data_IF_131540883121
#
_entry.id   IF_131540883121
#
_cell.length_a   1.000
_cell.length_b   1.000
_cell.length_c   1.000
_cell.angle_alpha   90.00
_cell.angle_beta   90.00
_cell.angle_gamma   90.00
#
_symmetry.space_group_name_H-M   'P 1'
#
loop_
_entity.id
_entity.type
_entity.pdbx_description
1 polymer ?
#
# COMPACT_ATOMS: atom_id res chain seq x y z
N UNK A 1 -2.33 -16.11 -15.34
CA UNK A 1 -1.65 -15.91 -16.40
C UNK A 1 -0.56 -15.57 -17.10
N UNK A 2 0.20 -15.78 -18.28
CA UNK A 2 1.42 -15.74 -18.33
C UNK A 2 0.74 -14.49 -19.19
N UNK A 3 2.08 -13.88 -19.52
CA UNK A 3 2.14 -12.43 -20.02
C UNK A 3 4.07 -11.64 -19.81
N UNK A 4 3.82 -11.27 -21.26
CA UNK A 4 5.15 -10.99 -21.92
C UNK A 4 5.61 -9.32 -21.54
N UNK A 5 6.55 -8.90 -20.87
CA UNK A 5 7.13 -7.67 -20.72
C UNK A 5 8.47 -7.02 -20.66
N UNK A 6 8.83 -6.20 -21.52
CA UNK A 6 10.07 -5.83 -21.44
C UNK A 6 10.28 -4.76 -20.55
N UNK A 7 11.44 -4.78 -19.46
CA UNK A 7 11.62 -4.81 -18.23
C UNK A 7 13.51 -3.87 -18.81
N UNK A 8 13.79 -2.72 -17.92
CA UNK A 8 15.10 -2.62 -17.69
C UNK A 8 15.84 -3.92 -16.99
N UNK A 9 17.36 -4.66 -17.27
CA UNK A 9 17.66 -5.21 -16.46
C UNK A 9 18.11 -5.10 -14.94
N UNK A 10 18.59 -3.85 -15.06
CA UNK A 10 19.12 -3.07 -13.84
C UNK A 10 18.22 -2.93 -13.00
N UNK A 11 17.33 -2.41 -12.88
CA UNK A 11 16.03 -1.66 -11.57
C UNK A 11 15.30 -2.88 -11.27
N UNK A 12 15.57 -4.27 -12.44
CA UNK A 12 14.80 -5.32 -12.19
C UNK A 12 15.37 -6.10 -11.10
N UNK A 13 16.92 -6.05 -11.04
CA UNK A 13 17.61 -7.21 -10.09
C UNK A 13 17.80 -5.83 -8.94
N UNK A 14 17.75 -4.62 -9.10
CA UNK A 14 17.58 -3.36 -7.92
C UNK A 14 16.22 -4.15 -7.10
N UNK A 15 15.24 -4.22 -7.91
CA UNK A 15 13.77 -4.91 -7.11
C UNK A 15 13.65 -5.74 -6.25
N UNK A 16 14.79 -6.71 -7.31
CA UNK A 16 14.92 -8.09 -6.67
C UNK A 16 15.71 -8.06 -5.09
N UNK A 17 16.85 -7.62 -5.43
CA UNK A 17 17.45 -7.06 -3.66
C UNK A 17 16.63 -6.87 -2.87
N UNK A 18 15.81 -5.73 -3.33
CA UNK A 18 15.48 -4.83 -2.17
C UNK A 18 14.11 -5.41 -1.51
N UNK A 19 13.85 -6.14 -2.40
CA UNK A 19 12.32 -7.48 -2.28
C UNK A 19 12.64 -8.54 -1.22
N UNK A 20 14.13 -8.69 -1.82
CA UNK A 20 14.49 -10.21 -0.98
C UNK A 20 13.92 -11.17 -2.39
N UNK A 21 13.56 -10.80 -3.31
CA UNK A 21 13.31 -12.04 -4.23
C UNK A 21 13.93 -12.92 -4.85
N UNK A 22 13.52 -14.27 -4.68
CA UNK A 22 14.61 -14.92 -5.69
C UNK A 22 14.49 -15.53 -6.67
N UNK A 23 13.26 -14.84 -7.78
CA UNK A 23 12.78 -15.07 -9.15
C UNK A 23 12.32 -13.94 -9.61
N UNK A 24 12.58 -13.51 -10.71
CA UNK A 24 11.70 -12.27 -11.09
C UNK A 24 10.54 -12.38 -11.46
N UNK A 25 9.59 -13.37 -10.98
CA UNK A 25 8.55 -13.05 -11.26
C UNK A 25 7.71 -12.47 -9.51
N UNK A 26 8.60 -12.99 -8.68
CA UNK A 26 8.24 -12.85 -6.97
C UNK A 26 8.40 -10.79 -6.78
N UNK A 27 9.68 -11.19 -7.74
CA UNK A 27 10.04 -9.04 -7.69
C UNK A 27 8.69 -8.52 -8.33
N UNK A 28 8.11 -8.70 -9.24
CA UNK A 28 7.13 -8.32 -10.18
C UNK A 28 5.67 -8.32 -9.35
N UNK A 29 5.54 -9.75 -9.18
CA UNK A 29 4.55 -9.76 -7.54
C UNK A 29 4.39 -9.09 -6.38
N UNK A 30 5.47 -8.57 -6.02
CA UNK A 30 5.77 -8.28 -4.99
C UNK A 30 5.63 -6.49 -4.91
N UNK A 31 5.90 -6.26 -6.13
CA UNK A 31 5.62 -4.47 -6.55
C UNK A 31 4.52 -4.57 -6.72
N UNK A 32 3.59 -4.93 -7.70
CA UNK A 32 1.81 -5.21 -7.97
C UNK A 32 1.28 -5.09 -6.90
N UNK A 33 1.30 -6.54 -5.87
CA UNK A 33 0.78 -5.80 -4.38
C UNK A 33 0.86 -5.00 -3.63
N UNK A 34 2.20 -3.98 -3.91
CA UNK A 34 2.44 -2.46 -3.05
C UNK A 34 1.79 -2.32 -3.83
N UNK A 35 1.84 -1.65 -5.43
CA UNK A 35 0.91 -0.60 -5.76
C UNK A 35 -0.44 -0.68 -5.23
N UNK A 36 -1.05 -2.03 -5.73
CA UNK A 36 -2.49 -2.34 -4.90
C UNK A 36 -2.99 -1.50 -3.73
N UNK A 37 -1.90 -1.70 -2.93
CA UNK A 37 -1.95 -1.57 -1.34
C UNK A 37 -1.46 -0.25 -1.44
N UNK A 38 -1.11 0.92 -2.36
CA UNK A 38 -0.63 1.98 -1.77
C UNK A 38 -1.78 3.22 -2.41
N UNK A 39 -2.32 2.58 -3.38
CA UNK A 39 -3.59 3.00 -4.16
C UNK A 39 -4.98 2.72 -3.07
N UNK A 40 -5.35 1.75 -2.31
CA UNK A 40 -6.29 0.87 -1.27
C UNK A 40 -5.97 2.02 -0.02
N UNK A 41 -4.66 2.35 0.59
CA UNK A 41 -4.51 3.54 1.14
C UNK A 41 -4.69 4.74 0.88
N UNK A 42 -4.28 5.25 -0.63
CA UNK A 42 -4.77 6.87 -0.89
C UNK A 42 -6.07 6.87 -0.99
N UNK A 43 -7.33 6.16 -1.16
CA UNK A 43 -8.50 5.42 -1.71
C UNK A 43 -9.20 6.25 0.11
N UNK A 44 -8.60 4.84 0.71
CA UNK A 44 -9.07 5.22 2.40
C UNK A 44 -8.99 6.64 2.67
N UNK A 45 -7.59 7.22 2.57
CA UNK A 45 -6.64 8.45 3.00
C UNK A 45 -7.89 9.95 1.73
N UNK A 46 -8.46 9.71 1.01
CA UNK A 46 -9.45 10.30 0.34
C UNK A 46 -10.97 10.27 0.97
N UNK A 47 -11.12 9.10 0.96
CA UNK A 47 -12.79 9.19 1.58
C UNK A 47 -12.57 9.64 3.26
N UNK A 48 -11.40 9.20 4.35
CA UNK A 48 -11.10 9.82 5.21
C UNK A 48 -11.63 10.94 5.13
N UNK A 49 -10.43 11.81 4.39
CA UNK A 49 -10.26 13.04 4.28
C UNK A 49 -11.58 14.21 4.01
N UNK A 50 -12.72 13.24 3.53
CA UNK A 50 -13.99 13.90 3.01
C UNK A 50 -15.07 13.53 4.34
N UNK A 51 -14.54 12.06 5.10
CA UNK A 51 -15.10 12.16 6.31
C UNK A 51 -14.75 13.39 7.31
N UNK A 52 -15.34 14.14 7.52
CA UNK A 52 -14.77 15.12 8.19
C UNK A 52 -14.67 14.91 9.58
N UNK A 53 -13.64 13.39 10.18
CA UNK A 53 -13.33 12.94 11.32
C UNK A 53 -13.03 13.92 12.42
N UNK A 54 -14.14 15.11 12.17
CA UNK A 54 -13.90 15.94 13.37
C UNK A 54 -13.65 14.99 14.70
N UNK A 55 -13.19 14.21 14.71
CA UNK A 55 -12.61 13.42 15.88
C UNK A 55 -11.74 13.80 17.04
N UNK A 56 -11.94 14.88 17.26
CA UNK A 56 -11.48 16.00 18.49
C UNK A 56 -11.47 14.80 19.63
N UNK A 57 -9.95 14.78 19.75
CA UNK A 57 -9.27 13.50 20.45
C UNK A 57 -9.99 13.96 21.96
N UNK A 58 -10.45 14.54 22.59
CA UNK A 58 -11.92 15.45 23.60
C UNK A 58 -12.59 14.47 23.38
N UNK A 59 -13.86 13.98 22.65
CA UNK A 59 -15.09 13.35 22.06
C UNK A 59 -14.50 11.99 22.28
N UNK A 60 -13.64 11.37 21.64
CA UNK A 60 -12.77 9.98 21.52
C UNK A 60 -12.83 9.46 23.08
N UNK A 61 -12.82 10.37 23.87
CA UNK A 61 -12.22 9.90 25.56
C UNK A 61 -13.29 9.99 25.91
N UNK A 62 -14.02 11.22 26.08
CA UNK A 62 -15.37 10.90 26.35
C UNK A 62 -16.20 9.87 26.13
N UNK A 63 -16.23 9.33 25.31
CA UNK A 63 -17.18 8.57 24.62
C UNK A 63 -16.80 7.05 24.64
N UNK A 64 -14.79 6.87 25.51
CA UNK A 64 -14.82 5.75 25.89
C UNK A 64 -14.53 5.71 27.70
N UNK A 65 -15.21 6.53 27.93
CA UNK A 65 -15.21 6.76 29.58
C UNK A 65 -17.04 6.84 30.00
N UNK A 66 -17.45 6.80 28.66
CA UNK A 66 -19.13 6.75 29.32
C UNK A 66 -19.38 5.45 29.00
N UNK A 67 -19.18 4.17 29.64
CA UNK A 67 -19.97 3.20 29.70
C UNK A 67 -19.91 2.62 30.88
#
# INVERSE_FOLDING_TARGET
>A
MKTTVVLNSRELAEAMEAAGARTKREAIEAGLRLLISESRRRLLRRDLGTFDLDLDLGRLRRQRNGG
#
